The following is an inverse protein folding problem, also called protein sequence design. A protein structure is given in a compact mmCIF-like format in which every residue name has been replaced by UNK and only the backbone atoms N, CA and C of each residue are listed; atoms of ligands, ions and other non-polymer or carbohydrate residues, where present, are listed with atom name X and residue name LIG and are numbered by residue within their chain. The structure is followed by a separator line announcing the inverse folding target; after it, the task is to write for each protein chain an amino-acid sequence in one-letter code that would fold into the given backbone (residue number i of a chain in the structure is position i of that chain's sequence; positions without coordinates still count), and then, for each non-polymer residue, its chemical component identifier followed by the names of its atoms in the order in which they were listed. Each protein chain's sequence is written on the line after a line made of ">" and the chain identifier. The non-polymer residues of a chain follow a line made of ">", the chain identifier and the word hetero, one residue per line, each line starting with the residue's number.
data_IF_718711178543
#
_entry.id   IF_718711178543
#
_cell.length_a   1.000
_cell.length_b   1.000
_cell.length_c   1.000
_cell.angle_alpha   90.00
_cell.angle_beta   90.00
_cell.angle_gamma   90.00
#
_symmetry.space_group_name_H-M   'P 1'
#
loop_
_entity.id
_entity.type
_entity.pdbx_description
1 polymer ?
#
# COMPACT_ATOMS: atom_id res chain seq x y z
N UNK A 1 -29.44 -43.01 2.26
CA UNK A 1 -28.30 -43.77 1.54
C UNK A 1 -28.47 -43.36 -0.07
N UNK A 2 -27.90 -43.16 -0.67
CA UNK A 2 -27.67 -42.42 -2.24
C UNK A 2 -27.41 -40.95 -1.95
N UNK A 3 -25.98 -40.37 -2.07
CA UNK A 3 -25.00 -40.39 -3.05
C UNK A 3 -25.43 -39.96 -4.58
N UNK A 4 -25.36 -38.75 -4.88
CA UNK A 4 -25.59 -37.85 -6.38
C UNK A 4 -24.05 -37.91 -6.35
N UNK A 5 -23.39 -38.51 -7.59
CA UNK A 5 -22.07 -39.19 -7.66
C UNK A 5 -21.77 -38.18 -9.19
N UNK A 6 -20.74 -37.42 -9.36
CA UNK A 6 -19.63 -37.40 -10.40
C UNK A 6 -20.18 -37.12 -11.46
N UNK A 7 -19.91 -36.33 -12.45
CA UNK A 7 -19.56 -36.34 -13.92
C UNK A 7 -19.92 -34.95 -14.32
N UNK A 8 -18.92 -33.62 -15.08
CA UNK A 8 -17.93 -34.20 -16.06
C UNK A 8 -17.30 -32.93 -16.45
N UNK A 9 -15.74 -32.46 -16.40
CA UNK A 9 -15.38 -32.03 -17.33
C UNK A 9 -15.83 -30.96 -17.69
N UNK A 10 -14.90 -29.51 -17.54
CA UNK A 10 -13.60 -29.08 -18.86
C UNK A 10 -12.48 -27.77 -18.01
N UNK A 11 -11.46 -28.29 -17.55
CA UNK A 11 -10.10 -28.03 -18.48
C UNK A 11 -10.19 -26.22 -18.45
N UNK A 12 -9.08 -25.53 -17.85
CA UNK A 12 -8.98 -23.82 -17.49
C UNK A 12 -9.06 -23.03 -18.63
N UNK A 13 -9.20 -21.81 -19.10
CA UNK A 13 -8.42 -20.78 -19.54
C UNK A 13 -8.49 -19.26 -18.87
N UNK A 14 -7.29 -19.15 -18.71
CA UNK A 14 -7.57 -17.35 -18.46
C UNK A 14 -7.11 -17.03 -19.92
N UNK A 15 -7.59 -15.72 -19.91
CA UNK A 15 -7.74 -15.00 -21.37
C UNK A 15 -8.46 -13.12 -20.31
N UNK A 16 -7.73 -12.24 -20.24
CA UNK A 16 -6.75 -11.75 -21.05
C UNK A 16 -8.00 -10.30 -21.47
N UNK A 17 -7.51 -9.11 -20.75
CA UNK A 17 -7.60 -7.48 -21.52
C UNK A 17 -8.67 -7.30 -21.97
N UNK A 18 -8.94 -5.66 -21.85
CA UNK A 18 -9.32 -5.06 -22.23
C UNK A 18 -10.59 -4.26 -21.64
N UNK A 19 -11.32 -3.12 -21.36
CA UNK A 19 -12.17 -2.16 -20.90
C UNK A 19 -11.64 -1.19 -21.61
N UNK A 20 -11.70 -0.18 -22.36
CA UNK A 20 -10.92 0.53 -23.27
C UNK A 20 -11.51 2.18 -21.83
N UNK A 21 -10.64 3.23 -22.27
CA UNK A 21 -11.28 5.11 -22.54
C UNK A 21 -12.48 5.13 -21.91
N UNK A 22 -12.17 5.68 -20.45
CA UNK A 22 -12.04 7.17 -20.36
C UNK A 22 -11.92 8.26 -20.17
N UNK A 23 -11.17 8.93 -21.65
CA UNK A 23 -10.98 10.05 -21.99
C UNK A 23 -11.55 10.90 -21.30
N UNK A 24 -11.03 12.03 -20.73
CA UNK A 24 -11.52 13.39 -20.04
C UNK A 24 -10.21 13.90 -19.20
N UNK A 25 -9.29 14.93 -19.99
CA UNK A 25 -8.00 15.60 -20.11
C UNK A 25 -8.20 15.98 -17.99
N UNK A 26 -7.22 15.49 -17.59
CA UNK A 26 -7.08 15.78 -16.53
C UNK A 26 -5.58 16.05 -16.89
N UNK A 27 -5.52 17.72 -16.54
CA UNK A 27 -4.29 18.91 -16.79
C UNK A 27 -3.22 18.45 -16.30
N UNK A 28 -2.23 17.88 -17.52
CA UNK A 28 -0.77 17.84 -17.31
C UNK A 28 -0.39 19.56 -16.83
N UNK A 29 -0.06 19.31 -15.37
CA UNK A 29 0.36 21.15 -14.70
C UNK A 29 0.09 20.37 -13.35
N UNK A 30 1.07 20.05 -12.50
CA UNK A 30 1.76 20.56 -11.07
C UNK A 30 3.17 19.11 -11.43
N UNK A 31 4.17 19.31 -11.53
CA UNK A 31 5.59 18.92 -11.46
C UNK A 31 4.68 18.78 -10.02
N UNK A 32 4.84 16.97 -9.80
CA UNK A 32 4.73 16.50 -8.78
C UNK A 32 6.43 16.84 -8.25
N UNK A 33 6.55 17.49 -6.85
CA UNK A 33 7.50 18.21 -6.22
C UNK A 33 7.27 16.40 -5.63
N UNK A 34 8.43 15.27 -6.78
CA UNK A 34 8.91 14.11 -6.38
C UNK A 34 9.87 14.36 -4.68
N UNK A 35 9.17 14.63 -3.89
CA UNK A 35 9.36 14.19 -2.66
C UNK A 35 9.97 12.71 -2.23
N UNK A 36 11.40 12.72 -2.57
CA UNK A 36 11.82 11.32 -2.69
C UNK A 36 11.76 10.32 -1.01
N UNK A 37 10.59 9.66 -0.98
CA UNK A 37 10.35 9.03 -0.31
C UNK A 37 11.62 8.81 1.37
N UNK A 38 13.09 8.91 0.38
CA UNK A 38 14.23 8.86 1.80
C UNK A 38 14.08 10.30 2.15
N UNK A 39 13.19 11.03 2.00
CA UNK A 39 13.34 12.85 2.97
C UNK A 39 12.54 12.52 3.89
N UNK A 40 11.67 11.79 3.47
CA UNK A 40 10.34 11.85 4.73
C UNK A 40 10.59 11.13 6.06
N UNK A 41 10.78 9.81 5.83
CA UNK A 41 11.24 9.25 6.66
C UNK A 41 12.53 9.35 7.65
N UNK A 42 13.19 9.76 8.79
CA UNK A 42 13.82 10.00 9.23
C UNK A 42 14.82 8.90 9.50
N UNK A 43 14.16 7.94 10.44
CA UNK A 43 14.58 7.17 11.25
C UNK A 43 13.55 6.56 12.14
N UNK A 44 13.49 4.91 12.54
CA UNK A 44 12.68 4.34 13.18
C UNK A 44 13.04 4.73 14.45
N UNK A 45 12.31 4.85 15.41
CA UNK A 45 12.38 5.55 16.71
C UNK A 45 11.84 3.79 17.87
N UNK A 46 13.31 3.34 18.54
CA UNK A 46 12.85 2.70 18.96
C UNK A 46 13.34 2.85 20.69
N UNK A 47 12.13 2.76 21.73
CA UNK A 47 11.97 3.14 23.33
C UNK A 47 11.37 1.98 23.24
N UNK A 48 11.15 1.90 24.96
CA UNK A 48 10.76 0.92 25.50
C UNK A 48 8.93 0.72 25.30
N UNK A 49 8.83 1.86 25.22
CA UNK A 49 7.15 2.35 24.66
C UNK A 49 6.95 2.29 23.50
N UNK A 50 7.83 2.10 22.10
CA UNK A 50 8.05 2.19 20.74
C UNK A 50 7.54 0.48 20.88
N UNK A 51 8.57 -0.61 21.95
CA UNK A 51 8.80 -1.96 21.34
C UNK A 51 7.39 -2.19 22.27
N UNK A 52 6.71 -1.61 23.15
CA UNK A 52 5.35 -2.39 24.01
C UNK A 52 4.03 -1.74 22.21
N UNK A 53 3.92 -1.08 21.87
CA UNK A 53 3.44 -0.34 21.07
C UNK A 53 3.31 -0.99 19.73
N UNK A 54 4.68 -1.93 19.81
CA UNK A 54 4.72 -3.38 18.38
C UNK A 54 3.92 -4.53 18.10
N UNK A 55 4.02 -4.64 20.06
CA UNK A 55 2.69 -5.86 20.15
C UNK A 55 1.61 -5.51 19.56
N UNK A 56 0.87 -4.29 19.00
CA UNK A 56 0.06 -3.66 18.71
C UNK A 56 -0.18 -3.75 17.31
N UNK A 57 1.01 -3.76 16.27
CA UNK A 57 1.06 -4.00 15.36
C UNK A 57 1.41 -2.03 14.63
N UNK A 58 2.09 -1.30 15.54
CA UNK A 58 2.05 0.01 15.79
C UNK A 58 4.14 0.49 15.43
N UNK A 59 3.86 0.75 14.98
CA UNK A 59 5.72 1.10 14.55
C UNK A 59 5.57 2.53 14.43
N UNK A 60 6.75 3.68 15.60
CA UNK A 60 7.19 4.82 15.46
C UNK A 60 8.57 5.05 14.55
N UNK A 61 7.80 6.09 13.72
CA UNK A 61 9.20 6.67 13.79
C UNK A 61 9.43 8.10 13.57
N UNK A 62 11.09 8.59 13.15
CA UNK A 62 10.99 10.19 13.24
C UNK A 62 10.69 10.37 11.80
N UNK A 63 10.04 11.51 11.66
CA UNK A 63 9.70 11.73 10.39
C UNK A 63 10.13 13.60 10.18
N UNK A 64 10.05 13.99 9.07
CA UNK A 64 10.26 15.09 8.42
C UNK A 64 8.98 16.80 8.81
N UNK A 65 9.34 17.54 9.83
CA UNK A 65 8.64 18.10 10.41
C UNK A 65 7.55 18.82 9.40
N UNK A 66 7.68 19.06 8.22
CA UNK A 66 6.98 19.41 7.20
C UNK A 66 6.45 18.63 6.43
N UNK A 67 6.54 16.81 6.85
CA UNK A 67 5.75 16.04 6.30
C UNK A 67 4.78 15.79 6.46
N UNK A 68 3.34 15.58 5.43
CA UNK A 68 2.07 15.21 5.83
C UNK A 68 1.49 14.16 5.69
N UNK A 69 0.93 13.44 6.36
CA UNK A 69 -0.12 12.40 6.23
C UNK A 69 0.22 11.18 5.10
N UNK A 70 -0.39 11.58 4.50
CA UNK A 70 -0.36 11.53 3.17
C UNK A 70 1.14 10.60 2.49
N UNK A 71 2.22 11.47 2.65
CA UNK A 71 3.37 11.40 2.01
C UNK A 71 4.03 10.39 3.12
N UNK A 72 3.68 10.48 4.10
CA UNK A 72 4.33 9.35 5.27
C UNK A 72 3.56 8.02 5.08
N UNK A 73 2.18 8.04 4.85
CA UNK A 73 1.72 6.93 4.61
C UNK A 73 2.25 6.21 3.63
N UNK A 74 2.26 7.12 2.06
CA UNK A 74 2.45 6.75 0.96
C UNK A 74 4.19 6.29 0.96
N UNK A 75 5.26 6.77 1.77
CA UNK A 75 6.72 6.35 2.09
C UNK A 75 6.78 5.32 2.57
N UNK A 76 5.80 4.85 3.71
CA UNK A 76 6.15 3.60 4.47
C UNK A 76 5.83 2.33 3.50
N UNK A 77 4.58 2.18 3.00
CA UNK A 77 4.04 1.75 1.78
C UNK A 77 5.18 1.22 0.80
N UNK A 78 5.68 2.45 0.28
CA UNK A 78 6.70 1.61 -0.71
C UNK A 78 7.97 1.78 -0.12
N UNK A 79 8.69 1.82 0.93
CA UNK A 79 9.92 1.15 1.32
C UNK A 79 9.59 0.11 2.10
N UNK A 80 8.54 -0.24 2.71
CA UNK A 80 8.14 -1.58 3.32
C UNK A 80 7.58 -2.74 2.77
N UNK A 81 7.17 -2.06 1.58
CA UNK A 81 5.92 -2.77 1.23
C UNK A 81 4.81 -3.89 1.99
N UNK A 82 4.21 -2.61 2.87
CA UNK A 82 2.92 -3.38 3.32
C UNK A 82 2.16 -2.39 3.34
N UNK A 83 0.72 -2.64 3.70
CA UNK A 83 -0.52 -1.76 3.91
C UNK A 83 -0.81 -0.77 4.85
N UNK A 84 -0.77 0.45 4.96
CA UNK A 84 -1.12 1.15 6.28
C UNK A 84 -2.47 1.47 6.50
N UNK A 85 -3.23 1.62 7.76
CA UNK A 85 -4.50 1.46 8.33
C UNK A 85 -4.20 2.89 8.70
N UNK A 86 -3.52 3.43 9.36
CA UNK A 86 -3.72 4.65 10.30
C UNK A 86 -2.05 5.44 10.14
N UNK A 87 -2.09 7.08 10.14
CA UNK A 87 -0.98 7.65 10.73
C UNK A 87 -1.09 8.69 11.41
#
# INVERSE_FOLDING_TARGET
>A
MAFNLFKKKKDGASKSLAKPASSAGVPERRKLVTFDSSSILVSPHVTEKATMLSSDNQYVFKVFPRANKTEIKRAIESLYNVKVIGV
#
